data_IF_039739543801
#
_entry.id   IF_039739543801
#
_cell.length_a   1.000
_cell.length_b   1.000
_cell.length_c   1.000
_cell.angle_alpha   90.00
_cell.angle_beta   90.00
_cell.angle_gamma   90.00
#
_symmetry.space_group_name_H-M   'P 1'
#
loop_
_entity.id
_entity.type
_entity.pdbx_description
1 polymer ?
#
# COMPACT_ATOMS: atom_id res chain seq x y z
N UNK A 1 16.91 -94.62 -5.18
CA UNK A 1 15.96 -93.69 -5.62
C UNK A 1 16.49 -92.36 -4.81
N UNK A 2 16.32 -91.96 -6.23
CA UNK A 2 17.49 -90.69 -6.61
C UNK A 2 16.28 -89.22 -5.98
N UNK A 3 17.10 -88.76 -4.97
CA UNK A 3 16.32 -87.25 -5.06
C UNK A 3 17.14 -86.38 -5.99
N UNK A 4 16.80 -85.79 -6.73
CA UNK A 4 16.79 -84.60 -7.30
C UNK A 4 17.11 -83.29 -6.74
N UNK A 5 18.57 -83.01 -6.29
CA UNK A 5 18.32 -81.45 -5.36
C UNK A 5 18.40 -80.03 -6.63
N UNK A 6 17.34 -79.57 -7.36
CA UNK A 6 17.27 -78.37 -8.04
C UNK A 6 18.33 -77.22 -7.29
N UNK A 7 19.19 -76.89 -7.68
CA UNK A 7 19.97 -75.47 -7.28
C UNK A 7 19.20 -74.54 -7.98
N UNK A 8 18.41 -73.39 -7.38
CA UNK A 8 17.96 -72.32 -7.20
C UNK A 8 18.97 -70.73 -7.63
N UNK A 9 19.67 -71.11 -8.25
CA UNK A 9 20.47 -69.55 -8.55
C UNK A 9 19.48 -68.39 -8.87
N UNK A 10 19.94 -67.86 -7.03
CA UNK A 10 19.54 -66.12 -6.96
C UNK A 10 20.56 -65.24 -7.45
N UNK A 11 19.91 -65.02 -8.85
CA UNK A 11 20.91 -64.01 -9.81
C UNK A 11 20.53 -62.81 -8.68
N UNK A 12 21.21 -62.11 -8.03
CA UNK A 12 21.41 -60.62 -7.22
C UNK A 12 21.37 -59.98 -8.15
N UNK A 13 20.29 -58.81 -8.89
CA UNK A 13 20.09 -57.82 -9.73
C UNK A 13 20.69 -56.71 -8.83
N UNK A 14 22.22 -56.32 -8.91
CA UNK A 14 22.05 -54.83 -8.20
C UNK A 14 21.39 -54.07 -9.18
N UNK A 15 20.32 -53.88 -8.60
CA UNK A 15 19.67 -52.40 -9.01
C UNK A 15 20.76 -50.84 -8.77
N UNK A 16 21.54 -50.85 -9.37
CA UNK A 16 21.87 -49.31 -9.03
C UNK A 16 20.70 -48.61 -9.48
N UNK A 17 20.66 -47.57 -7.93
CA UNK A 17 19.26 -46.76 -8.20
C UNK A 17 20.43 -45.52 -8.67
N UNK A 18 20.78 -45.19 -9.95
CA UNK A 18 21.25 -43.94 -10.21
C UNK A 18 20.02 -43.22 -9.93
N UNK A 19 20.37 -42.74 -8.55
CA UNK A 19 19.65 -41.15 -7.91
C UNK A 19 19.97 -40.13 -8.72
N UNK A 20 19.28 -40.00 -10.22
CA UNK A 20 19.80 -38.73 -10.84
C UNK A 20 18.92 -37.76 -10.39
N UNK A 21 20.19 -36.99 -9.11
CA UNK A 21 19.52 -35.74 -9.12
C UNK A 21 19.02 -35.01 -10.03
N UNK A 22 17.52 -35.31 -10.64
CA UNK A 22 16.57 -34.27 -11.06
C UNK A 22 16.80 -32.80 -9.91
N UNK A 23 17.59 -31.89 -10.42
CA UNK A 23 17.48 -31.03 -9.91
C UNK A 23 16.14 -30.56 -10.53
N UNK A 24 15.42 -30.17 -9.30
CA UNK A 24 14.34 -29.36 -9.38
C UNK A 24 14.49 -28.22 -10.30
N UNK A 25 14.38 -28.20 -11.76
CA UNK A 25 14.59 -26.44 -12.32
C UNK A 25 14.40 -25.74 -11.42
N UNK A 26 15.64 -24.92 -11.06
CA UNK A 26 15.45 -23.95 -9.93
C UNK A 26 14.35 -22.36 -10.92
N UNK A 27 13.03 -22.59 -9.94
CA UNK A 27 12.20 -21.90 -10.15
C UNK A 27 13.38 -20.26 -10.57
N UNK A 28 13.47 -20.15 -11.53
CA UNK A 28 14.29 -18.84 -12.06
C UNK A 28 14.80 -19.38 -13.22
N UNK A 29 14.04 -19.66 -14.27
CA UNK A 29 14.37 -19.50 -15.67
C UNK A 29 14.34 -17.99 -16.05
N UNK A 30 15.96 -17.26 -16.14
CA UNK A 30 15.75 -15.28 -17.01
C UNK A 30 14.09 -15.77 -17.66
N UNK A 31 13.44 -15.21 -17.14
CA UNK A 31 12.17 -14.68 -17.26
C UNK A 31 12.50 -13.55 -18.29
N UNK A 32 12.78 -13.70 -19.15
CA UNK A 32 12.74 -12.36 -20.54
C UNK A 32 11.78 -10.97 -19.82
N UNK A 33 11.90 -10.11 -19.00
CA UNK A 33 10.76 -9.65 -19.15
C UNK A 33 10.49 -8.78 -20.07
N UNK A 34 9.43 -8.68 -20.94
CA UNK A 34 8.97 -7.89 -21.67
C UNK A 34 8.64 -6.31 -21.00
N UNK A 35 9.84 -5.73 -20.99
CA UNK A 35 10.18 -4.53 -20.36
C UNK A 35 9.00 -3.00 -20.69
N UNK A 36 8.52 -3.64 -21.79
CA UNK A 36 7.36 -2.47 -22.58
C UNK A 36 5.88 -2.25 -21.18
N UNK A 37 5.67 -3.25 -20.42
CA UNK A 37 4.25 -3.34 -19.66
C UNK A 37 4.64 -3.13 -18.04
N UNK A 38 6.20 -3.19 -17.91
CA UNK A 38 6.55 -3.63 -16.27
C UNK A 38 7.14 -2.41 -16.04
N UNK A 39 7.22 -1.43 -16.16
CA UNK A 39 7.32 -0.45 -15.74
C UNK A 39 7.71 -0.92 -14.46
N UNK A 40 8.44 -1.83 -13.73
CA UNK A 40 8.63 -1.75 -12.69
C UNK A 40 8.99 -1.77 -11.48
N UNK A 41 9.31 -2.22 -11.10
CA UNK A 41 8.31 -2.82 -10.07
C UNK A 41 9.79 -3.11 -9.24
N UNK A 42 9.36 -2.99 -7.81
CA UNK A 42 9.94 -3.81 -6.50
C UNK A 42 11.14 -4.54 -6.85
N UNK A 43 12.65 -4.91 -5.69
CA UNK A 43 13.52 -5.74 -6.19
C UNK A 43 12.13 -7.26 -6.44
N UNK A 44 12.59 -7.99 -7.54
CA UNK A 44 11.62 -9.29 -8.01
C UNK A 44 12.37 -10.33 -6.85
N UNK A 45 12.12 -11.24 -6.23
CA UNK A 45 12.96 -12.46 -5.47
C UNK A 45 12.10 -13.01 -6.19
N UNK A 46 13.27 -13.85 -6.12
CA UNK A 46 12.63 -15.71 -6.73
C UNK A 46 13.93 -16.58 -6.12
N UNK A 47 12.53 -17.44 -5.71
CA UNK A 47 13.75 -18.75 -4.53
C UNK A 47 14.06 -17.55 -3.52
N UNK A 48 14.14 -16.05 -2.76
CA UNK A 48 14.26 -15.95 -1.73
C UNK A 48 15.87 -15.38 -2.28
N UNK A 49 16.28 -15.10 -3.76
CA UNK A 49 16.95 -14.28 -4.05
C UNK A 49 16.50 -12.92 -4.47
N UNK A 50 17.33 -12.08 -4.59
CA UNK A 50 17.17 -10.66 -5.64
C UNK A 50 17.33 -10.73 -6.88
N UNK A 51 16.41 -10.87 -7.75
CA UNK A 51 16.65 -10.86 -8.98
C UNK A 51 17.00 -9.14 -9.72
N UNK A 52 18.60 -8.82 -10.08
CA UNK A 52 18.70 -7.96 -10.55
C UNK A 52 17.87 -7.67 -12.09
N UNK A 53 17.56 -6.03 -11.63
CA UNK A 53 17.03 -5.43 -13.05
C UNK A 53 17.05 -5.51 -14.14
N UNK A 54 16.19 -6.25 -15.05
CA UNK A 54 16.65 -6.36 -16.28
C UNK A 54 17.38 -4.72 -16.65
N UNK A 55 18.19 -4.60 -17.87
CA UNK A 55 18.99 -3.26 -18.60
C UNK A 55 18.73 -1.84 -18.16
N UNK A 56 19.74 -1.26 -18.64
CA UNK A 56 19.95 -0.07 -18.80
C UNK A 56 18.87 1.17 -18.91
N UNK A 57 18.04 1.07 -19.69
CA UNK A 57 16.92 1.57 -19.80
C UNK A 57 16.10 1.78 -18.92
N UNK A 58 15.83 1.06 -18.11
CA UNK A 58 14.82 1.37 -16.99
C UNK A 58 15.46 2.46 -15.66
N UNK A 59 16.85 2.40 -15.99
CA UNK A 59 18.11 2.89 -15.16
C UNK A 59 17.62 4.39 -15.08
N UNK A 60 17.84 4.89 -16.70
CA UNK A 60 17.52 6.31 -16.95
C UNK A 60 15.99 6.96 -16.55
N UNK A 61 14.74 6.39 -16.35
CA UNK A 61 13.57 6.90 -15.60
C UNK A 61 13.18 6.77 -14.54
N UNK A 62 14.11 5.83 -13.97
CA UNK A 62 14.49 5.90 -12.08
C UNK A 62 15.48 6.55 -11.53
N UNK A 63 15.81 6.96 -12.10
CA UNK A 63 17.01 8.05 -11.57
C UNK A 63 16.90 9.18 -11.72
N UNK A 64 15.65 9.87 -11.87
CA UNK A 64 15.29 11.21 -11.73
C UNK A 64 14.86 11.88 -10.64
N UNK A 65 14.54 11.24 -9.41
CA UNK A 65 14.29 11.24 -7.77
C UNK A 65 15.07 9.98 -6.78
N UNK A 66 16.30 10.30 -6.52
CA UNK A 66 16.60 9.79 -5.46
C UNK A 66 15.58 9.89 -3.93
N UNK A 67 14.43 10.85 -4.10
CA UNK A 67 13.19 11.21 -3.02
C UNK A 67 12.02 11.18 -3.73
N UNK A 68 11.10 11.23 -2.77
CA UNK A 68 9.99 11.19 -3.06
C UNK A 68 9.49 12.07 -4.34
N UNK A 69 8.88 11.56 -5.12
CA UNK A 69 7.92 12.52 -6.71
C UNK A 69 7.22 13.12 -5.59
N UNK A 70 6.89 14.99 -5.94
CA UNK A 70 5.95 15.61 -5.11
C UNK A 70 4.43 15.15 -5.84
N UNK A 71 3.73 14.70 -4.44
CA UNK A 71 2.38 14.31 -4.54
C UNK A 71 1.92 14.89 -2.98
N UNK A 72 0.93 16.08 -3.39
CA UNK A 72 0.30 16.66 -2.48
C UNK A 72 -0.60 16.18 -1.65
N UNK A 73 -1.32 14.73 -2.23
CA UNK A 73 -2.15 13.92 -1.84
C UNK A 73 -1.84 13.08 -1.02
N UNK A 74 -0.60 12.97 -0.91
CA UNK A 74 -0.10 12.27 -0.37
C UNK A 74 -0.19 12.61 1.49
N UNK A 75 -0.68 11.34 2.62
CA UNK A 75 -0.16 11.52 4.07
C UNK A 75 1.13 11.70 4.56
N UNK A 76 1.79 10.54 4.51
CA UNK A 76 3.10 9.88 4.75
C UNK A 76 3.73 9.76 3.67
N UNK A 77 4.86 10.05 3.92
CA UNK A 77 6.11 9.35 3.85
C UNK A 77 6.76 8.06 4.42
N UNK A 78 7.18 7.01 3.89
CA UNK A 78 7.78 5.89 4.19
C UNK A 78 8.34 5.27 3.36
N UNK A 79 8.92 4.39 3.84
CA UNK A 79 9.92 3.46 3.11
C UNK A 79 9.44 2.04 3.82
N UNK A 80 9.92 0.76 2.55
CA UNK A 80 9.84 -0.56 3.31
C UNK A 80 11.05 -1.12 3.16
N UNK A 81 11.22 -1.87 4.31
CA UNK A 81 13.10 -2.76 4.45
C UNK A 81 12.63 -4.31 4.55
N UNK A 82 13.58 -5.12 4.30
CA UNK A 82 13.59 -6.28 4.78
C UNK A 82 15.50 -6.90 4.99
N UNK A 83 15.89 -7.63 4.86
CA UNK A 83 17.58 -7.86 5.41
C UNK A 83 18.13 -7.49 4.15
N UNK A 84 17.55 -7.69 3.10
CA UNK A 84 18.56 -6.95 1.95
C UNK A 84 18.88 -5.33 2.01
N UNK A 85 18.40 -4.29 3.38
CA UNK A 85 19.15 -3.67 3.46
C UNK A 85 19.69 -3.53 4.42
N UNK A 86 20.45 -5.01 4.84
CA UNK A 86 21.58 -5.29 6.03
C UNK A 86 20.78 -4.03 7.16
N UNK A 87 22.19 -3.48 7.56
CA UNK A 87 22.07 -3.11 9.08
C UNK A 87 21.57 -0.85 8.96
N UNK A 88 20.51 -1.44 9.58
CA UNK A 88 19.78 0.43 9.66
C UNK A 88 20.31 0.96 10.67
N UNK A 89 21.19 2.29 10.53
CA UNK A 89 20.31 3.00 11.25
C UNK A 89 19.02 4.47 11.67
N UNK A 90 18.65 3.37 12.30
CA UNK A 90 17.04 4.29 12.68
C UNK A 90 17.18 5.58 13.37
N UNK A 91 17.79 5.82 13.82
CA UNK A 91 17.74 6.95 14.45
C UNK A 91 18.03 8.34 13.42
N UNK A 92 19.32 8.04 12.62
CA UNK A 92 19.13 8.56 11.45
C UNK A 92 18.14 8.07 10.22
N UNK A 93 17.36 7.58 10.40
CA UNK A 93 15.99 7.21 9.50
C UNK A 93 14.95 8.14 9.82
N UNK A 94 14.83 8.32 11.63
CA UNK A 94 13.94 8.98 12.25
C UNK A 94 14.23 10.51 11.87
N UNK A 95 15.50 11.02 11.77
CA UNK A 95 16.09 12.70 11.47
C UNK A 95 15.75 12.79 10.00
N UNK A 96 15.59 11.90 9.22
CA UNK A 96 15.07 12.20 7.76
C UNK A 96 13.24 12.51 7.63
N UNK A 97 13.05 12.67 6.56
CA UNK A 97 11.42 12.43 5.76
C UNK A 97 10.69 11.24 6.15
N UNK A 98 11.53 10.11 6.63
CA UNK A 98 10.65 8.91 6.80
C UNK A 98 9.93 8.91 8.09
N UNK A 99 8.32 8.64 7.90
CA UNK A 99 7.19 8.89 8.96
C UNK A 99 6.80 7.29 9.34
N UNK A 100 6.80 6.87 8.56
CA UNK A 100 6.81 5.46 8.43
C UNK A 100 7.48 4.02 8.06
N UNK A 101 7.89 3.20 8.51
CA UNK A 101 8.30 1.85 7.77
C UNK A 101 7.30 0.78 7.73
N UNK A 102 7.45 -0.02 6.33
CA UNK A 102 6.96 -1.41 6.53
C UNK A 102 7.86 -2.49 6.18
N UNK A 103 7.73 -3.60 6.87
CA UNK A 103 9.06 -4.58 7.11
C UNK A 103 8.61 -5.41 6.60
N UNK A 104 9.65 -6.53 6.26
CA UNK A 104 9.39 -7.78 6.10
C UNK A 104 9.28 -8.36 7.22
N UNK A 105 8.20 -9.46 7.21
CA UNK A 105 8.31 -10.29 8.70
C UNK A 105 9.19 -11.48 7.95
N UNK A 106 8.76 -12.10 6.66
CA UNK A 106 9.29 -13.25 6.20
C UNK A 106 8.59 -13.40 5.09
N UNK A 107 9.02 -14.49 4.21
CA UNK A 107 8.75 -15.36 2.93
C UNK A 107 8.16 -16.77 3.06
N UNK A 108 7.17 -17.20 1.99
CA UNK A 108 6.32 -18.38 1.96
C UNK A 108 6.20 -18.85 3.03
N UNK A 109 5.83 -20.29 3.11
CA UNK A 109 5.45 -21.29 4.25
C UNK A 109 5.88 -21.50 5.70
N UNK A 110 5.45 -21.54 6.84
CA UNK A 110 5.72 -20.74 8.21
C UNK A 110 7.14 -21.92 8.33
N UNK A 111 7.89 -21.74 8.23
CA UNK A 111 9.56 -22.47 8.28
C UNK A 111 10.25 -21.03 8.74
N UNK A 112 11.14 -21.35 9.58
CA UNK A 112 11.69 -20.36 10.67
C UNK A 112 13.01 -19.86 10.09
N UNK A 113 13.37 -20.81 8.64
CA UNK A 113 14.58 -20.28 8.27
C UNK A 113 13.95 -19.22 6.78
N UNK A 114 12.59 -18.70 6.84
CA UNK A 114 12.21 -17.94 6.19
C UNK A 114 12.01 -17.13 7.05
N UNK A 115 12.02 -16.75 8.40
CA UNK A 115 11.99 -15.53 8.80
C UNK A 115 13.15 -14.39 8.07
N UNK A 116 12.70 -13.19 7.72
CA UNK A 116 13.75 -12.48 7.55
C UNK A 116 14.72 -12.22 8.43
N UNK A 117 15.80 -12.22 8.23
CA UNK A 117 17.28 -12.24 9.04
C UNK A 117 16.90 -10.87 10.32
N UNK A 118 16.46 -9.39 9.57
CA UNK A 118 16.65 -8.50 10.04
C UNK A 118 15.12 -8.15 10.39
N UNK A 119 14.07 -8.92 10.74
CA UNK A 119 12.51 -8.65 11.26
C UNK A 119 13.06 -8.09 12.51
N UNK A 120 13.85 -8.97 13.48
CA UNK A 120 13.37 -8.19 14.97
C UNK A 120 13.87 -6.94 15.31
N UNK A 121 15.21 -7.15 14.16
CA UNK A 121 16.22 -5.76 14.63
C UNK A 121 15.37 -4.61 13.92
N UNK A 122 14.61 -4.80 13.21
CA UNK A 122 14.13 -3.63 12.18
C UNK A 122 13.00 -3.19 13.21
N UNK A 123 12.15 -4.10 13.59
CA UNK A 123 11.10 -3.67 14.22
C UNK A 123 11.25 -3.38 15.68
N UNK A 124 12.53 -3.82 16.09
CA UNK A 124 13.05 -2.87 17.68
C UNK A 124 13.68 -1.74 17.15
N UNK A 125 14.42 -1.48 15.94
CA UNK A 125 15.01 -0.03 15.88
C UNK A 125 13.38 0.74 15.24
N UNK A 126 12.17 0.51 14.91
CA UNK A 126 11.26 1.86 14.73
C UNK A 126 10.34 2.12 16.45
N UNK A 127 10.20 0.57 17.14
CA UNK A 127 9.89 0.93 18.58
C UNK A 127 10.94 1.78 19.28
N UNK A 128 11.92 1.59 19.29
CA UNK A 128 13.06 2.75 19.83
C UNK A 128 12.97 3.96 19.29
N UNK A 129 12.73 4.13 18.26
CA UNK A 129 12.99 5.80 17.70
C UNK A 129 11.25 5.98 17.18
N UNK A 130 10.26 5.22 17.95
CA UNK A 130 8.89 6.01 17.61
C UNK A 130 8.49 5.99 16.04
N UNK A 131 8.97 5.14 15.50
CA UNK A 131 8.95 5.24 14.00
C UNK A 131 7.63 4.30 13.54
N UNK A 132 6.33 4.58 13.00
CA UNK A 132 5.35 3.45 13.30
C UNK A 132 5.69 2.92 11.89
N UNK A 133 5.23 1.48 12.35
CA UNK A 133 5.73 0.61 10.87
C UNK A 133 4.28 -0.34 10.62
N UNK A 134 4.23 -0.79 9.72
CA UNK A 134 3.40 -2.49 9.62
C UNK A 134 4.51 -3.15 8.86
N UNK A 135 3.78 -4.42 8.12
CA UNK A 135 4.52 -5.64 8.17
C UNK A 135 3.83 -6.36 7.18
N UNK A 136 5.15 -6.83 5.65
CA UNK A 136 4.67 -7.48 4.85
C UNK A 136 5.25 -8.86 4.99
N UNK A 137 4.51 -9.97 4.23
CA UNK A 137 5.24 -11.14 3.85
C UNK A 137 5.09 -11.24 1.90
N UNK A 138 5.91 -11.74 1.93
CA UNK A 138 6.43 -12.31 0.81
C UNK A 138 5.98 -13.46 0.22
N UNK A 139 4.98 -13.71 -0.52
CA UNK A 139 4.50 -14.86 -0.88
C UNK A 139 4.63 -15.75 -2.26
N UNK A 140 4.68 -16.96 -1.81
CA UNK A 140 4.57 -18.11 -2.92
C UNK A 140 3.79 -19.32 -3.20
N UNK A 141 2.82 -18.70 -2.34
CA UNK A 141 1.86 -19.51 -2.39
C UNK A 141 1.42 -19.92 -3.65
N UNK A 142 1.33 -20.96 -4.55
CA UNK A 142 0.73 -21.70 -5.54
C UNK A 142 -0.75 -22.47 -5.44
N UNK A 143 -1.25 -22.42 -3.93
CA UNK A 143 -1.90 -23.15 -3.39
C UNK A 143 -2.60 -22.67 -1.88
N UNK A 144 -4.18 -22.62 -1.75
CA UNK A 144 -4.33 -22.27 -0.99
C UNK A 144 -3.93 -22.83 0.55
N UNK A 145 -3.38 -24.19 0.60
CA UNK A 145 -2.45 -25.18 1.99
C UNK A 145 -1.13 -23.68 2.15
N UNK A 146 -0.79 -23.21 0.77
CA UNK A 146 0.46 -23.04 1.35
C UNK A 146 0.19 -21.45 1.85
N UNK A 147 -0.56 -20.93 1.13
CA UNK A 147 -1.16 -19.69 1.87
C UNK A 147 -1.49 -19.24 3.08
N UNK A 148 -2.21 -20.78 3.41
CA UNK A 148 -2.74 -20.71 4.95
C UNK A 148 -1.44 -20.92 5.86
N UNK A 149 -0.21 -21.97 5.23
CA UNK A 149 0.59 -21.71 6.14
C UNK A 149 1.71 -20.45 6.26
N UNK A 150 1.47 -19.93 4.96
CA UNK A 150 2.03 -18.32 5.52
C UNK A 150 1.20 -17.73 6.08
N UNK A 151 0.14 -17.54 6.00
CA UNK A 151 -0.88 -17.04 7.27
C UNK A 151 -0.03 -17.40 8.86
N UNK A 152 -0.37 -18.52 8.94
CA UNK A 152 0.75 -19.04 10.25
C UNK A 152 1.89 -18.24 10.48
N UNK A 153 2.47 -18.45 8.99
CA UNK A 153 4.27 -17.51 9.42
C UNK A 153 3.65 -16.39 9.65
N UNK A 154 3.11 -15.70 9.23
CA UNK A 154 2.62 -13.88 9.64
C UNK A 154 2.53 -14.26 11.23
N UNK A 155 1.33 -15.23 11.34
CA UNK A 155 0.74 -14.49 12.66
C UNK A 155 1.81 -15.16 13.97
N UNK A 156 2.85 -16.05 13.60
CA UNK A 156 3.54 -16.40 14.72
C UNK A 156 4.56 -15.23 14.51
N UNK A 157 5.02 -14.70 14.10
CA UNK A 157 5.77 -13.65 13.87
C UNK A 157 5.57 -12.00 14.53
N UNK A 158 3.95 -12.10 14.23
CA UNK A 158 3.14 -10.77 14.55
C UNK A 158 2.68 -10.74 16.41
N UNK A 159 2.85 -12.15 16.95
CA UNK A 159 2.58 -12.60 18.51
C UNK A 159 3.25 -11.52 19.49
N UNK A 160 2.43 -10.94 19.91
CA UNK A 160 2.63 -9.61 20.76
C UNK A 160 3.41 -8.16 20.68
N UNK A 161 3.61 -8.17 19.20
CA UNK A 161 3.99 -6.94 18.56
C UNK A 161 2.76 -6.02 18.69
N UNK A 162 3.04 -4.20 18.51
CA UNK A 162 1.89 -3.79 18.34
C UNK A 162 2.64 -2.99 17.17
N UNK A 163 1.73 -2.86 16.09
CA UNK A 163 2.22 -2.10 14.69
C UNK A 163 1.18 -0.81 14.60
N UNK A 164 0.94 -0.09 13.60
CA UNK A 164 0.24 1.00 13.24
C UNK A 164 -0.33 0.58 11.75
N UNK A 165 0.47 0.55 11.07
CA UNK A 165 0.18 -0.23 9.73
C UNK A 165 -0.44 -1.45 9.07
N UNK A 166 -0.84 -1.77 7.71
CA UNK A 166 -1.01 -3.25 7.80
C UNK A 166 -0.31 -4.04 7.91
N UNK A 167 -0.91 -5.43 7.92
CA UNK A 167 -0.33 -7.01 7.41
C UNK A 167 -0.32 -6.72 6.16
N UNK A 168 0.23 -6.67 4.82
CA UNK A 168 0.53 -6.93 3.56
C UNK A 168 1.00 -8.18 3.37
N UNK A 169 0.28 -8.38 2.38
CA UNK A 169 0.26 -10.37 1.29
C UNK A 169 0.87 -9.64 0.09
N UNK A 170 1.75 -10.05 -0.03
CA UNK A 170 2.82 -9.55 -1.50
C UNK A 170 3.04 -10.40 -2.49
N UNK A 171 2.33 -9.90 -3.04
CA UNK A 171 1.41 -10.82 -4.05
C UNK A 171 2.36 -10.28 -5.69
N UNK A 172 3.63 -10.67 -5.58
CA UNK A 172 4.41 -10.28 -7.24
C UNK A 172 5.34 -11.22 -7.84
N UNK A 173 4.98 -12.91 -7.23
CA UNK A 173 5.67 -13.54 -7.57
C UNK A 173 5.58 -14.51 -9.43
N UNK A 174 6.00 -13.79 -10.55
CA UNK A 174 5.94 -13.53 -11.42
C UNK A 174 5.29 -15.25 -11.91
N UNK A 175 5.62 -16.34 -11.16
CA UNK A 175 5.74 -17.80 -12.20
C UNK A 175 4.65 -18.23 -11.15
N UNK A 176 3.52 -17.76 -10.20
CA UNK A 176 2.31 -17.30 -9.51
C UNK A 176 1.31 -17.13 -10.35
N UNK A 177 1.83 -16.02 -10.83
CA UNK A 177 0.86 -15.40 -12.17
C UNK A 177 0.89 -16.08 -13.62
N UNK A 178 1.57 -16.79 -13.94
CA UNK A 178 2.29 -17.79 -15.24
C UNK A 178 1.56 -19.03 -15.04
N UNK A 179 1.49 -19.33 -13.58
CA UNK A 179 0.95 -20.73 -13.33
C UNK A 179 -0.76 -20.99 -13.21
N UNK A 180 -1.17 -19.88 -12.19
CA UNK A 180 -2.93 -19.91 -11.80
C UNK A 180 -3.56 -18.71 -12.72
N UNK A 181 -4.81 -19.38 -12.38
CA UNK A 181 -6.08 -18.34 -13.05
C UNK A 181 -6.11 -17.12 -12.06
N UNK A 182 -6.73 -15.85 -12.32
CA UNK A 182 -7.06 -14.97 -11.49
C UNK A 182 -8.32 -15.76 -10.26
N UNK A 183 -8.58 -16.91 -10.57
CA UNK A 183 -9.61 -17.08 -9.07
C UNK A 183 -8.95 -17.86 -8.56
N UNK A 184 -8.07 -18.46 -8.46
CA UNK A 184 -7.14 -19.52 -7.78
C UNK A 184 -6.17 -18.92 -7.05
N UNK A 185 -5.23 -17.41 -7.34
CA UNK A 185 -4.82 -16.65 -6.81
C UNK A 185 -5.80 -15.21 -6.13
N UNK A 186 -6.90 -15.38 -6.37
CA UNK A 186 -8.13 -14.65 -5.14
C UNK A 186 -8.44 -15.79 -4.22
N UNK A 187 -8.44 -17.27 -4.70
CA UNK A 187 -8.61 -18.24 -3.35
C UNK A 187 -7.41 -17.81 -2.49
N UNK A 188 -6.56 -17.99 -3.01
CA UNK A 188 -5.02 -17.36 -1.83
C UNK A 188 -4.82 -16.51 -1.50
N UNK A 189 -5.15 -15.37 -1.94
CA UNK A 189 -5.77 -13.95 -1.49
C UNK A 189 -6.70 -14.18 0.18
N UNK A 190 -7.57 -14.79 -0.49
CA UNK A 190 -8.87 -14.89 0.47
C UNK A 190 -8.09 -15.47 1.92
N UNK A 191 -7.53 -16.73 1.32
CA UNK A 191 -6.68 -17.56 2.49
C UNK A 191 -6.17 -17.08 3.38
N UNK A 192 -5.14 -15.89 2.98
CA UNK A 192 -4.50 -15.67 4.14
C UNK A 192 -5.47 -14.57 4.47
N UNK A 193 -5.28 -13.59 3.57
CA UNK A 193 -5.99 -12.22 4.25
C UNK A 193 -7.49 -12.76 5.18
N UNK A 194 -8.13 -13.47 5.45
CA UNK A 194 -9.58 -13.80 6.40
C UNK A 194 -8.55 -14.57 7.37
N UNK A 195 -7.47 -15.39 7.42
CA UNK A 195 -6.81 -15.98 8.60
C UNK A 195 -6.40 -14.64 9.96
N UNK A 196 -5.70 -13.91 8.84
CA UNK A 196 -5.32 -12.59 9.81
C UNK A 196 -6.54 -11.89 10.10
N UNK A 197 -6.98 -11.68 9.35
CA UNK A 197 -8.56 -10.94 9.86
C UNK A 197 -9.41 -11.54 10.84
N UNK A 198 -9.17 -12.47 11.27
CA UNK A 198 -9.74 -13.50 11.95
C UNK A 198 -9.06 -13.59 13.21
N UNK A 199 -7.71 -13.44 13.13
CA UNK A 199 -6.80 -12.90 14.34
C UNK A 199 -7.11 -11.48 15.04
N UNK A 200 -7.82 -10.63 13.64
CA UNK A 200 -7.75 -8.92 14.44
C UNK A 200 -6.86 -8.02 13.57
N UNK A 201 -6.42 -8.23 12.83
CA UNK A 201 -5.02 -7.80 11.72
C UNK A 201 -5.76 -7.01 10.85
N UNK A 202 -5.45 -5.48 10.29
CA UNK A 202 -6.05 -5.18 9.49
C UNK A 202 -5.07 -5.48 8.42
N UNK A 203 -5.60 -5.68 7.04
CA UNK A 203 -4.72 -7.20 6.29
C UNK A 203 -4.89 -5.87 5.01
N UNK A 204 -3.84 -6.14 4.10
CA UNK A 204 -4.03 -5.37 2.68
C UNK A 204 -2.77 -6.79 1.41
N UNK A 205 -3.20 -5.73 0.31
CA UNK A 205 -2.49 -6.89 -0.89
C UNK A 205 -1.35 -5.59 -1.22
N UNK A 206 0.21 -6.42 -1.41
CA UNK A 206 0.75 -5.28 -1.83
C UNK A 206 0.87 -6.30 -3.54
N UNK A 207 0.82 -5.38 -4.49
CA UNK A 207 1.12 -5.78 -5.84
C UNK A 207 1.86 -5.14 -6.70
N UNK A 208 2.22 -4.76 -8.03
CA UNK A 208 2.96 -4.04 -8.80
C UNK A 208 1.19 -3.70 -9.89
N UNK A 209 0.94 -2.76 -10.27
CA UNK A 209 0.17 -1.88 -11.24
C UNK A 209 -0.62 -3.09 -12.44
N UNK A 210 0.32 -3.65 -12.62
CA UNK A 210 -0.35 -4.37 -14.01
C UNK A 210 -0.98 -6.20 -12.96
N UNK A 211 -0.41 -6.14 -11.96
CA UNK A 211 -0.83 -7.21 -11.53
C UNK A 211 -2.58 -6.53 -10.68
N UNK A 212 -2.79 -5.46 -10.02
CA UNK A 212 -3.66 -4.85 -9.67
C UNK A 212 -5.04 -4.72 -11.02
N UNK A 213 -4.68 -4.37 -12.25
CA UNK A 213 -5.32 -3.88 -13.39
C UNK A 213 -5.60 -5.33 -14.14
N UNK A 214 -4.38 -6.68 -13.98
CA UNK A 214 -4.84 -7.34 -15.08
C UNK A 214 -5.36 -8.81 -14.14
N UNK A 215 -4.52 -8.79 -13.02
CA UNK A 215 -4.96 -10.18 -12.61
C UNK A 215 -5.70 -9.88 -11.01
N UNK A 216 -5.64 -8.95 -10.08
CA UNK A 216 -6.45 -8.93 -8.73
C UNK A 216 -7.32 -8.56 -9.05
N UNK A 217 -8.65 -9.04 -10.01
CA UNK A 217 -9.50 -8.55 -10.77
C UNK A 217 -11.05 -8.68 -9.75
N UNK A 218 -10.78 -9.80 -9.14
CA UNK A 218 -11.71 -10.64 -8.05
C UNK A 218 -12.56 -9.33 -6.80
N UNK A 219 -13.25 -9.17 -6.82
CA UNK A 219 -14.45 -8.69 -6.02
C UNK A 219 -13.87 -8.67 -4.60
N UNK A 220 -13.54 -9.46 -4.23
CA UNK A 220 -12.51 -9.48 -2.71
C UNK A 220 -11.12 -8.82 -2.47
N UNK A 221 -10.59 -8.24 -3.58
CA UNK A 221 -9.91 -7.88 -3.21
C UNK A 221 -10.05 -5.99 -2.60
N UNK A 222 -11.51 -5.50 -2.74
CA UNK A 222 -12.13 -4.99 -2.39
C UNK A 222 -12.14 -4.55 -0.96
N UNK A 223 -12.09 -5.70 -0.31
CA UNK A 223 -12.52 -5.86 0.74
C UNK A 223 -11.31 -5.43 1.47
N UNK A 224 -9.64 -5.24 1.58
CA UNK A 224 -8.54 -5.31 1.93
C UNK A 224 -7.87 -3.64 0.96
N UNK A 225 -7.28 -3.40 2.09
CA UNK A 225 -5.95 -2.19 1.47
C UNK A 225 -5.32 -2.91 0.56
N UNK A 226 -5.16 -1.89 -0.35
CA UNK A 226 -3.98 -1.86 -1.67
C UNK A 226 -2.80 -1.12 -1.69
N UNK A 227 -1.42 -1.78 -1.12
CA UNK A 227 -0.08 -1.21 -1.78
C UNK A 227 -0.07 -1.22 -3.01
N UNK A 228 -0.12 -0.30 -4.02
CA UNK A 228 0.62 -0.38 -5.27
C UNK A 228 2.21 -0.39 -5.71
N UNK A 229 2.61 -0.48 -6.29
CA UNK A 229 4.28 -0.74 -6.97
C UNK A 229 3.54 0.13 -8.18
N UNK A 230 4.44 1.05 -8.47
CA UNK A 230 5.02 2.00 -10.21
C UNK A 230 5.67 2.80 -9.36
N UNK A 231 6.80 2.46 -10.25
CA UNK A 231 8.18 3.27 -9.95
C UNK A 231 7.91 4.73 -10.99
N UNK A 232 7.19 5.53 -10.53
CA UNK A 232 7.17 6.63 -11.62
C UNK A 232 6.90 8.50 -10.74
N UNK A 233 6.60 9.34 -11.55
CA UNK A 233 6.29 10.71 -10.82
C UNK A 233 5.01 10.68 -10.23
N UNK A 234 3.58 10.07 -10.64
CA UNK A 234 2.50 9.48 -10.54
C UNK A 234 2.03 8.51 -10.60
N UNK A 235 1.15 8.02 -9.58
CA UNK A 235 0.75 6.63 -9.76
C UNK A 235 -0.48 6.87 -10.54
N UNK A 236 -0.54 6.16 -11.48
CA UNK A 236 -1.30 5.67 -13.05
C UNK A 236 -2.33 4.42 -12.88
N UNK A 237 -2.38 3.44 -11.53
CA UNK A 237 -3.67 2.84 -11.16
C UNK A 237 -5.01 3.95 -11.22
N UNK A 238 -5.82 3.07 -12.11
CA UNK A 238 -7.20 3.43 -11.97
C UNK A 238 -7.97 3.25 -10.88
N UNK A 239 -8.00 2.25 -10.22
CA UNK A 239 -8.43 1.89 -8.75
C UNK A 239 -8.09 2.80 -7.56
N UNK A 240 -8.90 2.26 -6.27
CA UNK A 240 -8.70 3.01 -5.26
C UNK A 240 -7.61 2.47 -4.89
N UNK A 241 -6.33 3.07 -3.99
CA UNK A 241 -5.18 2.78 -3.35
C UNK A 241 -4.96 3.82 -2.22
N UNK A 242 -4.52 2.63 -1.13
CA UNK A 242 -4.27 3.41 0.54
C UNK A 242 -2.61 3.67 0.40
N UNK A 243 -2.35 3.11 -0.75
CA UNK A 243 -0.49 3.09 -0.49
C UNK A 243 0.00 2.70 -2.14
N UNK A 244 1.12 3.93 -2.46
CA UNK A 244 2.35 3.96 -3.42
C UNK A 244 3.78 3.39 -3.18
N UNK A 245 4.10 2.59 -3.73
CA UNK A 245 5.52 2.39 -3.76
C UNK A 245 5.85 2.72 -4.93
N UNK A 246 6.36 3.96 -4.87
CA UNK A 246 7.07 5.05 -6.14
C UNK A 246 8.24 5.46 -6.63
N UNK A 247 9.67 4.91 -6.11
CA UNK A 247 10.36 4.31 -6.63
C UNK A 247 11.14 3.00 -5.44
N UNK A 248 12.46 2.77 -5.90
CA UNK A 248 13.08 1.36 -5.36
C UNK A 248 15.26 2.36 -5.47
N UNK A 249 14.74 3.29 -5.69
CA UNK A 249 16.50 3.49 -5.46
C UNK A 249 16.75 5.02 -4.37
N UNK A 250 15.12 5.00 -3.70
CA UNK A 250 15.90 5.70 -2.48
C UNK A 250 17.01 5.87 -2.04
N UNK A 251 17.21 7.11 -1.57
CA UNK A 251 18.55 7.11 -0.60
C UNK A 251 18.32 7.98 1.21
N UNK A 252 18.05 7.16 2.04
CA UNK A 252 17.92 7.54 3.26
C UNK A 252 19.14 7.74 4.25
N UNK A 253 19.56 8.54 4.80
CA UNK A 253 20.40 8.71 5.47
C UNK A 253 19.99 7.34 6.94
N UNK A 254 20.99 6.73 7.07
CA UNK A 254 21.12 5.70 7.91
C UNK A 254 21.20 4.37 7.39
N UNK A 255 20.97 4.57 5.64
CA UNK A 255 20.24 3.20 4.69
C UNK A 255 21.73 3.14 3.94
N UNK A 256 22.58 2.24 3.79
CA UNK A 256 23.74 1.86 2.99
C UNK A 256 23.34 1.77 1.30
N UNK A 257 22.19 1.04 1.34
CA UNK A 257 21.83 -0.06 0.21
C UNK A 257 20.49 1.20 -0.67
N UNK A 258 20.18 1.16 -1.39
CA UNK A 258 18.93 1.87 -1.82
C UNK A 258 17.49 0.86 -0.71
N UNK A 259 16.61 1.96 -1.17
CA UNK A 259 15.97 1.34 -0.41
C UNK A 259 14.03 2.16 -1.37
N UNK A 260 12.95 1.43 -0.68
CA UNK A 260 12.18 1.31 -1.26
C UNK A 260 11.20 2.62 -0.68
N UNK A 261 10.56 3.57 -1.81
CA UNK A 261 10.06 5.16 -1.11
C UNK A 261 8.57 5.13 -1.40
N UNK A 262 8.01 5.28 -0.17
CA UNK A 262 6.55 4.91 0.24
C UNK A 262 6.04 6.31 0.31
N UNK A 263 4.33 6.50 -0.52
CA UNK A 263 3.01 7.33 0.42
C UNK A 263 2.13 6.18 0.78
N UNK A 264 1.53 6.69 1.86
CA UNK A 264 -0.03 6.57 2.06
C UNK A 264 -0.54 7.78 2.30
N UNK A 265 -1.48 7.25 1.70
CA UNK A 265 -3.44 8.06 1.53
C UNK A 265 -4.48 8.08 2.65
N UNK A 266 -3.80 6.61 3.21
CA UNK A 266 -4.65 6.35 4.61
C UNK A 266 -4.18 6.21 6.21
N UNK A 267 -5.06 6.98 6.87
CA UNK A 267 -4.41 7.26 7.95
C UNK A 267 -4.54 5.83 8.74
N UNK A 268 -3.49 5.26 8.84
CA UNK A 268 -3.68 4.10 9.34
C UNK A 268 -3.18 4.18 11.19
N UNK A 269 -4.11 4.25 11.95
CA UNK A 269 -4.01 3.94 13.99
C UNK A 269 -3.41 3.07 14.35
N UNK A 270 -4.36 2.08 13.88
CA UNK A 270 -4.16 0.59 14.52
C UNK A 270 -4.39 -0.92 13.46
N UNK A 271 -3.22 -1.28 13.53
CA UNK A 271 -3.71 -2.76 12.94
C UNK A 271 -3.65 -3.93 13.55
N UNK A 272 -3.51 -4.30 14.94
CA UNK A 272 -3.02 -5.30 15.62
C UNK A 272 -4.29 -5.15 16.51
N UNK A 273 -5.44 -6.03 16.17
CA UNK A 273 -6.41 -6.76 16.83
C UNK A 273 -7.18 -5.84 18.07
N UNK A 274 -7.09 -4.67 17.88
CA UNK A 274 -7.96 -4.17 18.73
C UNK A 274 -9.21 -2.96 17.62
N UNK A 275 -10.13 -3.16 18.24
CA UNK A 275 -11.47 -2.74 17.55
C UNK A 275 -10.66 -1.67 16.16
N UNK A 276 -11.07 -2.05 14.89
CA UNK A 276 -11.22 -0.86 13.61
C UNK A 276 -11.70 -0.09 14.22
N UNK A 277 -11.38 1.38 13.99
CA UNK A 277 -12.12 2.60 14.27
C UNK A 277 -12.78 2.53 12.64
N UNK A 278 -14.18 2.58 13.03
CA UNK A 278 -15.14 2.26 11.91
C UNK A 278 -15.33 4.17 12.01
N UNK A 279 -15.14 3.96 10.76
CA UNK A 279 -15.39 5.87 10.00
C UNK A 279 -16.43 5.71 9.27
N UNK A 280 -17.47 6.60 9.84
CA UNK A 280 -18.79 6.36 9.26
C UNK A 280 -18.40 7.40 7.76
N UNK A 281 -19.06 7.04 6.87
CA UNK A 281 -19.17 7.73 5.58
C UNK A 281 -19.40 9.38 6.09
N UNK A 282 -18.41 10.46 4.72
CA UNK A 282 -18.73 11.91 5.64
C UNK A 282 -17.52 12.05 6.21
N UNK A 283 -16.92 13.33 6.98
CA UNK A 283 -15.73 14.41 6.72
C UNK A 283 -15.72 13.57 8.73
N UNK A 284 -14.66 12.88 8.65
CA UNK A 284 -14.10 12.75 10.05
C UNK A 284 -12.49 12.71 10.76
N UNK A 285 -12.44 13.20 12.15
CA UNK A 285 -11.14 13.78 12.24
C UNK A 285 -10.13 12.67 12.95
N UNK A 286 -9.05 13.00 12.86
CA UNK A 286 -8.43 12.27 12.90
C UNK A 286 -6.52 13.16 12.96
N UNK A 287 -6.19 13.26 14.22
CA UNK A 287 -5.04 13.73 14.67
C UNK A 287 -5.59 15.77 14.11
N UNK A 288 -6.38 15.69 14.68
CA UNK A 288 -6.59 17.10 14.00
C UNK A 288 -7.10 17.70 12.93
N UNK A 289 -6.62 16.47 11.74
CA UNK A 289 -7.62 17.03 10.43
C UNK A 289 -8.82 16.41 10.03
N UNK A 290 -9.38 17.26 8.83
CA UNK A 290 -10.64 16.16 8.60
C UNK A 290 -9.98 15.87 7.30
N UNK A 291 -10.40 14.36 7.33
CA UNK A 291 -10.90 13.61 6.32
C UNK A 291 -11.84 12.98 6.16
N UNK A 292 -12.64 12.23 4.47
CA UNK A 292 -13.72 12.29 4.04
C UNK A 292 -13.68 10.75 3.41
N UNK A 293 -14.52 10.26 4.43
CA UNK A 293 -15.11 8.58 4.46
C UNK A 293 -15.96 8.04 3.60
N UNK A 294 -15.53 7.44 3.14
CA UNK A 294 -16.68 6.24 2.53
C UNK A 294 -16.16 4.77 2.55
N UNK A 295 -17.33 4.34 2.71
CA UNK A 295 -17.34 2.78 3.02
C UNK A 295 -15.60 2.45 4.22
N UNK A 296 -15.65 3.20 4.86
CA UNK A 296 -14.47 2.96 6.09
C UNK A 296 -13.49 3.25 5.61
N UNK A 297 -13.02 4.46 4.38
CA UNK A 297 -11.76 4.40 3.35
C UNK A 297 -12.01 6.12 3.58
N UNK A 298 -10.69 6.64 3.14
CA UNK A 298 -10.12 7.87 2.95
C UNK A 298 -11.08 8.15 1.28
N UNK A 299 -11.98 8.90 0.78
CA UNK A 299 -12.44 8.54 -0.51
C UNK A 299 -11.30 9.93 -1.11
N UNK A 300 -10.17 9.79 -1.61
CA UNK A 300 -9.29 10.21 -2.44
C UNK A 300 -10.10 11.28 -3.61
N UNK A 301 -10.98 10.11 -3.66
CA UNK A 301 -11.36 11.06 -5.69
C UNK A 301 -12.70 12.36 -4.58
N UNK A 302 -12.87 12.19 -4.03
CA UNK A 302 -13.57 13.06 -3.07
C UNK A 302 -13.61 14.48 -3.31
N UNK A 303 -14.14 15.67 -4.22
CA UNK A 303 -14.33 16.54 -4.53
C UNK A 303 -14.98 17.64 -3.79
N UNK A 304 -15.35 18.42 -3.15
CA UNK A 304 -16.37 19.31 -2.49
C UNK A 304 -16.87 20.17 -1.34
N UNK A 305 -17.97 20.11 -1.07
CA UNK A 305 -18.49 20.64 0.74
C UNK A 305 -19.03 19.24 1.42
N UNK A 306 -18.76 19.16 2.18
CA UNK A 306 -18.91 18.16 3.14
C UNK A 306 -19.29 18.65 4.92
N UNK A 307 -19.86 18.32 5.24
CA UNK A 307 -20.08 18.70 6.84
C UNK A 307 -19.32 17.65 8.35
N UNK A 308 -19.36 19.04 9.03
CA UNK A 308 -18.78 18.35 10.35
C UNK A 308 -18.90 19.15 11.48
N UNK A 309 -19.58 18.27 12.26
CA UNK A 309 -20.43 19.36 13.47
C UNK A 309 -20.48 20.27 13.31
N UNK A 310 -21.45 20.26 12.70
CA UNK A 310 -22.67 21.54 12.03
C UNK A 310 -21.96 22.55 11.06
N UNK A 311 -20.39 22.52 10.84
CA UNK A 311 -19.67 23.18 10.12
C UNK A 311 -19.33 22.74 8.77
N UNK A 312 -19.89 23.46 7.53
CA UNK A 312 -19.16 23.12 6.46
C UNK A 312 -17.96 23.21 5.83
N UNK A 313 -17.06 22.20 5.04
CA UNK A 313 -15.67 22.47 4.73
C UNK A 313 -15.65 21.96 3.33
N UNK A 314 -14.46 23.09 2.37
CA UNK A 314 -14.28 22.27 1.22
C UNK A 314 -13.37 21.18 1.74
N UNK A 315 -13.37 20.10 0.69
CA UNK A 315 -12.86 18.75 0.73
C UNK A 315 -12.08 18.65 -0.69
N UNK A 316 -10.87 18.87 -0.61
CA UNK A 316 -10.41 18.36 -1.54
C UNK A 316 -9.32 17.60 -1.71
N UNK A 317 -9.63 16.53 -2.90
CA UNK A 317 -9.44 14.82 -2.68
C UNK A 317 -9.19 14.12 -1.20
N UNK A 318 -10.20 14.12 -0.79
CA UNK A 318 -10.63 13.55 0.54
C UNK A 318 -10.19 14.39 1.85
N UNK A 319 -9.53 15.44 1.52
CA UNK A 319 -8.85 16.28 2.72
C UNK A 319 -9.77 17.40 2.87
N UNK A 320 -9.90 18.32 3.90
CA UNK A 320 -10.23 19.58 4.03
C UNK A 320 -9.27 20.03 4.11
N UNK A 321 -9.50 21.12 2.92
CA UNK A 321 -8.52 22.26 2.25
C UNK A 321 -8.61 23.58 2.68
N UNK A 322 -7.95 23.80 3.95
CA UNK A 322 -7.63 24.79 4.71
C UNK A 322 -7.21 25.91 4.63
N UNK A 323 -6.39 25.99 3.28
CA UNK A 323 -6.09 26.95 2.21
C UNK A 323 -6.86 27.87 1.37
N UNK A 324 -7.79 27.07 1.17
CA UNK A 324 -8.73 28.32 0.55
C UNK A 324 -9.71 28.70 1.23
N UNK A 325 -9.65 30.39 0.83
CA UNK A 325 -10.29 31.42 1.59
C UNK A 325 -11.02 32.21 0.03
N UNK A 326 -12.36 33.11 0.01
CA UNK A 326 -12.27 33.75 -1.02
C UNK A 326 -13.99 32.94 -1.43
N UNK A 327 -14.51 33.52 -2.78
CA UNK A 327 -15.68 32.77 -3.32
C UNK A 327 -15.35 31.31 -4.33
N UNK A 328 -15.60 30.73 -4.22
CA UNK A 328 -15.18 28.69 -4.46
C UNK A 328 -16.54 28.06 -4.63
N UNK A 329 -16.90 27.58 -5.88
CA UNK A 329 -18.16 26.98 -6.76
C UNK A 329 -17.54 25.63 -6.29
N UNK A 330 -18.92 25.21 -5.75
CA UNK A 330 -19.49 23.80 -5.46
C UNK A 330 -20.32 23.53 -6.54
N UNK A 331 -20.28 22.52 -7.13
CA UNK A 331 -21.73 21.98 -7.61
C UNK A 331 -22.46 23.02 -8.35
N UNK A 332 -23.47 23.58 -8.72
CA UNK A 332 -23.95 24.27 -9.46
C UNK A 332 -23.96 25.81 -8.65
N UNK A 333 -23.66 25.72 -7.16
CA UNK A 333 -23.44 26.88 -6.70
C UNK A 333 -21.97 27.66 -6.31
N UNK A 334 -22.13 28.76 -5.53
CA UNK A 334 -20.81 29.15 -4.95
C UNK A 334 -21.23 30.05 -3.33
N UNK A 335 -19.81 29.27 -2.78
CA UNK A 335 -19.50 29.71 -1.42
C UNK A 335 -18.42 30.60 -1.17
N UNK A 336 -18.66 31.37 0.02
CA UNK A 336 -17.92 32.43 0.26
C UNK A 336 -16.77 31.67 1.83
N UNK A 337 -15.65 31.38 1.43
CA UNK A 337 -15.05 30.32 2.10
C UNK A 337 -13.82 31.33 2.88
N UNK A 338 -13.64 30.84 4.45
CA UNK A 338 -12.36 31.53 5.05
C UNK A 338 -11.26 30.05 5.93
N UNK A 339 -10.42 29.91 5.48
CA UNK A 339 -9.76 29.15 5.51
C UNK A 339 -10.42 27.35 5.47
N UNK A 340 -10.75 27.13 4.31
CA UNK A 340 -11.49 26.01 3.79
C UNK A 340 -12.92 25.84 4.49
N UNK A 341 -13.31 26.90 5.66
CA UNK A 341 -14.67 26.80 6.05
C UNK A 341 -15.77 27.67 5.77
N UNK A 342 -16.92 27.03 4.85
CA UNK A 342 -18.02 28.30 5.05
C UNK A 342 -17.97 29.36 5.72
N UNK A 343 -17.92 30.45 5.58
CA UNK A 343 -18.15 31.91 6.29
C UNK A 343 -19.56 31.98 6.03
N UNK A 344 -20.61 31.39 7.15
CA UNK A 344 -22.27 31.64 7.77
C UNK A 344 -22.26 33.11 8.19
N UNK A 345 -21.31 33.74 8.25
CA UNK A 345 -21.34 35.20 9.04
C UNK A 345 -21.27 36.46 7.68
N UNK A 346 -20.51 35.57 6.81
CA UNK A 346 -20.56 36.77 5.59
C UNK A 346 -22.14 37.16 4.79
N UNK A 347 -22.17 38.26 5.02
CA UNK A 347 -23.46 38.76 4.33
C UNK A 347 -22.71 39.97 3.62
N UNK A 348 -23.27 40.11 2.55
CA UNK A 348 -22.47 41.49 1.35
C UNK A 348 -22.35 41.77 0.68
N UNK A 349 -21.84 42.45 -0.76
CA UNK A 349 -21.29 42.36 -2.07
C UNK A 349 -20.09 41.64 -1.74
N UNK A 350 -19.72 41.07 -2.46
CA UNK A 350 -18.43 40.29 -3.25
C UNK A 350 -17.93 40.68 -4.36
N UNK A 351 -16.42 41.62 -4.71
CA UNK A 351 -15.89 41.57 -6.10
C UNK A 351 -15.39 40.37 -6.39
N UNK A 352 -15.84 39.65 -7.09
CA UNK A 352 -15.06 38.52 -8.35
C UNK A 352 -15.14 38.63 -9.75
N UNK A 353 -14.09 38.35 -10.38
CA UNK A 353 -13.81 38.36 -12.06
C UNK A 353 -14.71 39.36 -12.46
N UNK A 354 -14.47 40.83 -11.97
CA UNK A 354 -15.05 41.86 -12.72
C UNK A 354 -16.35 41.97 -12.72
N UNK A 355 -17.19 41.21 -11.45
CA UNK A 355 -18.98 40.98 -11.11
C UNK A 355 -18.74 41.08 -9.93
N UNK A 356 -19.96 41.78 -9.30
CA UNK A 356 -20.46 42.40 -7.70
C UNK A 356 -21.46 40.97 -7.88
N UNK A 357 -21.17 40.13 -6.82
CA UNK A 357 -21.92 39.35 -6.43
C UNK A 357 -22.73 39.69 -4.97
N UNK A 358 -24.24 39.18 -4.46
CA UNK A 358 -24.53 39.36 -3.35
C UNK A 358 -24.48 37.95 -2.62
N UNK A 359 -23.85 37.75 -1.88
CA UNK A 359 -23.53 36.86 -0.55
C UNK A 359 -24.60 36.91 0.68
N UNK A 360 -25.20 35.85 1.04
CA UNK A 360 -26.29 36.28 1.85
C UNK A 360 -25.63 34.48 2.91
N UNK A 361 -24.98 34.75 4.54
CA UNK A 361 -25.00 33.83 4.81
C UNK A 361 -23.92 32.85 4.22
N UNK A 362 -22.92 33.28 3.20
CA UNK A 362 -21.70 32.57 3.20
C UNK A 362 -22.00 31.68 1.46
N UNK A 363 -23.57 32.20 0.89
CA UNK A 363 -23.72 31.39 0.17
C UNK A 363 -24.26 32.29 -1.25
N UNK A 364 -24.14 32.22 -2.68
CA UNK A 364 -24.38 33.56 -3.46
C UNK A 364 -25.73 33.15 -3.97
N UNK A 365 -26.26 34.51 -3.48
CA UNK A 365 -27.71 34.55 -3.69
C UNK A 365 -28.10 35.18 -5.48
N UNK A 366 -28.69 33.93 -6.20
CA UNK A 366 -28.49 34.11 -7.33
C UNK A 366 -29.99 34.90 -7.73
N UNK A 367 -31.01 35.34 -7.04
CA UNK A 367 -32.27 35.51 -6.77
C UNK A 367 -32.16 36.94 -6.06
N UNK A 368 -31.44 37.38 -6.16
CA UNK A 368 -31.62 38.89 -5.40
C UNK A 368 -31.66 40.00 -6.13
N UNK A 369 -32.77 41.10 -5.74
CA UNK A 369 -32.94 41.99 -7.10
C UNK A 369 -33.33 42.72 -6.16
N UNK A 370 -32.73 44.18 -5.64
CA UNK A 370 -32.71 45.14 -4.52
C UNK A 370 -31.30 46.07 -4.37
N UNK A 371 -31.49 46.62 -3.86
CA UNK A 371 -30.50 47.80 -3.45
C UNK A 371 -29.67 47.08 -2.24
N UNK A 372 -28.15 47.08 -2.06
CA UNK A 372 -27.61 46.79 -1.17
C UNK A 372 -26.19 48.03 -0.75
N UNK A 373 -26.46 48.70 0.30
CA UNK A 373 -25.37 49.54 1.01
C UNK A 373 -23.92 48.51 0.79
N UNK A 374 -22.74 49.15 0.51
CA UNK A 374 -21.79 48.64 0.56
C UNK A 374 -20.63 49.85 0.58
N UNK A 375 -19.69 49.77 1.62
CA UNK A 375 -19.42 50.66 2.25
C UNK A 375 -20.02 52.00 2.46
N UNK A 376 -20.79 52.26 3.22
CA UNK A 376 -21.69 53.37 3.28
C UNK A 376 -22.22 54.02 2.37
N UNK A 377 -22.24 53.58 0.81
CA UNK A 377 -22.58 54.08 -0.05
C UNK A 377 -23.56 53.01 -1.25
N UNK A 378 -24.89 53.73 -1.83
CA UNK A 378 -25.64 53.07 -2.26
C UNK A 378 -25.33 52.17 -4.11
#
# INVERSE_FOLDING_TARGET
MKKLFKRLCVTVLSFLMVVSSTTLPAFGEDINYNEKNDIANSFRYSNGQVKERGSANYVARASVNSGWPDDPKAICKGIDVSYHNGTIDWKKVKQSEVEYAIIRCGYGTNDKNQDDKKWEENVKGCIDNNIPYGVYLYSYADTVEKASSEADHAIRLLQGKKFKYPVYYDLEEEAIRKKLSKTEIANIAKTFCNKLSAKGYTVGIYANKDWFTNYLTDSCFNNWTKWVAQYNTVCNYQGKYDMWQCSCTGKIPGISTNVDLNYSYSPFENSNGGTTTEYSDGLNEIQGELYYFENNRINTSYNGLATYKGDTYLVTRGMVNKTQSGLVQSGSNWYMLTNGKLNKDFTDLYYYNNNWYYIVNGVLDWTFNGVVTYNNNL
#
